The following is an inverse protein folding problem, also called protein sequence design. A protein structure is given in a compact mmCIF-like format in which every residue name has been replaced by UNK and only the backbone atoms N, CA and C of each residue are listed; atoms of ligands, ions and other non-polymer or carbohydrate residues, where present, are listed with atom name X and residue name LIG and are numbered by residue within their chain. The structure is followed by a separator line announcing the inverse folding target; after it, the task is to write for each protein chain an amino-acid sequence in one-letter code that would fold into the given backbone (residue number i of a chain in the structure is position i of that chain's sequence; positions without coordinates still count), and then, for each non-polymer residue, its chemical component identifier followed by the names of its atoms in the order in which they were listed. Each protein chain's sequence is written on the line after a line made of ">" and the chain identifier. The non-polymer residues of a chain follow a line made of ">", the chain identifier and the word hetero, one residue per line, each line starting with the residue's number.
data_IF_834274804171
#
_entry.id   IF_834274804171
#
_cell.length_a   1.000
_cell.length_b   1.000
_cell.length_c   1.000
_cell.angle_alpha   90.00
_cell.angle_beta   90.00
_cell.angle_gamma   90.00
#
_symmetry.space_group_name_H-M   'P 1'
#
loop_
_entity.id
_entity.type
_entity.pdbx_description
1 polymer ?
#
# COMPACT_ATOMS: atom_id res chain seq x y z
N UNK A 1 1.56 23.14 -13.03
CA UNK A 1 0.96 23.59 -11.84
C UNK A 1 1.34 22.77 -11.19
N UNK A 2 2.02 23.49 -10.07
CA UNK A 2 2.43 22.62 -8.97
C UNK A 2 0.56 22.35 -7.87
N UNK A 3 0.76 21.02 -7.50
CA UNK A 3 -0.40 20.98 -6.21
C UNK A 3 0.04 20.19 -5.07
N UNK A 4 0.49 21.56 -4.51
CA UNK A 4 0.97 21.00 -3.10
C UNK A 4 0.23 20.38 -1.87
N UNK A 5 0.72 19.67 -1.37
CA UNK A 5 0.04 19.19 -0.24
C UNK A 5 -0.26 19.43 1.06
N UNK A 6 -1.81 19.88 0.89
CA UNK A 6 -2.47 20.79 2.15
C UNK A 6 -2.83 20.02 3.69
N UNK A 7 -2.98 19.26 3.41
CA UNK A 7 -3.54 17.80 4.51
C UNK A 7 -3.06 16.21 4.05
N UNK A 8 -2.34 15.90 5.51
CA UNK A 8 -2.45 14.62 5.35
C UNK A 8 -3.00 13.87 7.16
N UNK A 9 -3.57 13.02 6.55
CA UNK A 9 -4.72 12.04 7.80
C UNK A 9 -4.54 10.57 7.91
N UNK A 10 -4.06 9.80 8.77
CA UNK A 10 -4.13 8.85 9.06
C UNK A 10 -5.62 8.10 9.94
N UNK A 11 -5.99 7.24 9.69
CA UNK A 11 -6.78 5.89 10.70
C UNK A 11 -6.36 4.66 10.62
N UNK A 12 -6.61 3.90 11.19
CA UNK A 12 -7.09 2.96 11.90
C UNK A 12 -8.34 2.22 11.20
N UNK A 13 -7.91 1.33 10.43
CA UNK A 13 -9.34 0.92 9.49
C UNK A 13 -8.98 -0.69 10.01
N UNK A 14 -10.45 -1.94 9.79
CA UNK A 14 -10.13 -3.28 9.02
C UNK A 14 -9.89 -4.01 7.73
N UNK A 15 -9.05 -4.45 7.87
CA UNK A 15 -9.06 -5.31 6.36
C UNK A 15 -9.98 -6.28 6.06
N UNK A 16 -9.78 -7.18 5.05
CA UNK A 16 -10.86 -8.09 4.47
C UNK A 16 -10.58 -9.19 5.52
N UNK A 17 -10.15 -9.47 6.31
CA UNK A 17 -9.96 -10.52 7.09
C UNK A 17 -10.63 -10.30 8.44
N UNK A 18 -10.79 -8.68 8.49
CA UNK A 18 -11.21 -7.78 10.15
C UNK A 18 -9.57 -7.92 10.93
N UNK A 19 -8.41 -8.03 10.01
CA UNK A 19 -7.39 -7.41 10.99
C UNK A 19 -7.02 -5.65 10.81
N UNK A 20 -6.74 -5.37 12.16
CA UNK A 20 -6.60 -3.37 11.89
C UNK A 20 -5.18 -3.03 10.76
N UNK A 21 -5.76 -2.28 9.64
CA UNK A 21 -4.63 -1.94 9.03
C UNK A 21 -4.44 -0.15 8.80
N UNK A 22 -3.45 0.45 8.59
CA UNK A 22 -3.35 1.69 8.33
C UNK A 22 -4.15 2.66 7.23
N UNK A 23 -5.07 3.70 6.87
CA UNK A 23 -5.54 4.29 5.99
C UNK A 23 -5.06 5.65 5.98
N UNK A 24 -4.75 5.75 4.72
CA UNK A 24 -4.01 7.47 4.77
C UNK A 24 -4.58 8.33 3.42
N UNK A 25 -5.23 9.26 3.95
CA UNK A 25 -5.72 10.13 3.50
C UNK A 25 -4.39 11.51 2.82
N UNK A 26 -4.83 12.28 1.56
CA UNK A 26 -3.91 13.27 0.99
C UNK A 26 -4.76 13.92 0.30
N UNK A 27 -4.87 15.29 1.25
CA UNK A 27 -5.55 16.42 0.37
C UNK A 27 -4.69 17.36 -0.33
N UNK A 28 -4.59 17.60 -1.52
CA UNK A 28 -4.11 18.85 -2.45
C UNK A 28 -4.59 20.29 -2.28
N UNK A 29 -3.54 21.26 -2.55
CA UNK A 29 -4.27 22.60 -2.61
C UNK A 29 -5.25 22.93 -3.79
N UNK A 30 -5.64 22.16 -4.46
CA UNK A 30 -6.36 22.38 -5.92
C UNK A 30 -7.35 20.88 -5.50
N UNK A 31 -7.78 20.76 -4.09
CA UNK A 31 -9.23 20.23 -4.22
C UNK A 31 -8.79 18.72 -3.96
N UNK A 32 -7.78 17.91 -5.02
CA UNK A 32 -7.53 16.87 -5.07
C UNK A 32 -7.47 16.12 -4.22
N UNK A 33 -7.58 14.82 -4.00
CA UNK A 33 -7.22 14.05 -2.60
C UNK A 33 -7.57 12.39 -3.32
N UNK A 34 -6.52 11.57 -2.35
CA UNK A 34 -6.27 10.23 -2.47
C UNK A 34 -6.23 9.58 -1.53
N UNK A 35 -6.53 8.72 -1.43
CA UNK A 35 -6.92 7.80 -0.15
C UNK A 35 -6.27 6.44 -0.46
N UNK A 36 -5.65 5.78 0.75
CA UNK A 36 -5.20 4.32 0.47
C UNK A 36 -5.51 3.15 1.60
N UNK A 37 -5.49 2.50 1.56
CA UNK A 37 -5.49 1.48 2.98
C UNK A 37 -4.70 0.67 2.61
N UNK A 38 -3.54 0.14 3.76
CA UNK A 38 -2.45 -0.26 3.26
C UNK A 38 -2.42 -2.22 3.34
N UNK A 39 -2.17 -2.52 2.25
CA UNK A 39 -1.97 -3.74 2.10
C UNK A 39 -1.12 -4.35 3.28
N UNK A 40 -1.37 -5.54 3.56
CA UNK A 40 -0.69 -6.30 4.84
C UNK A 40 -0.53 -7.44 4.37
N UNK A 41 0.43 -8.39 4.36
CA UNK A 41 0.93 -9.73 4.03
C UNK A 41 0.35 -10.97 5.07
N UNK A 42 0.39 -11.74 4.82
CA UNK A 42 0.29 -13.06 5.56
C UNK A 42 1.74 -13.49 6.14
N UNK A 43 2.75 -13.45 5.90
CA UNK A 43 4.07 -14.08 5.64
C UNK A 43 4.98 -12.94 5.92
N UNK A 44 6.14 -12.92 6.50
CA UNK A 44 7.29 -11.85 6.24
C UNK A 44 8.37 -12.10 5.75
N UNK A 45 9.14 -11.58 5.37
CA UNK A 45 11.06 -12.04 5.22
C UNK A 45 11.83 -12.11 5.96
N UNK A 46 12.94 -11.92 5.58
CA UNK A 46 14.12 -11.77 6.42
C UNK A 46 14.34 -10.13 6.54
N UNK A 47 14.47 -9.64 5.01
CA UNK A 47 14.49 -8.22 4.49
C UNK A 47 13.34 -7.56 4.20
N UNK A 48 12.36 -7.84 4.33
CA UNK A 48 11.45 -6.97 4.36
C UNK A 48 11.23 -5.63 5.62
N UNK A 49 10.96 -4.57 5.18
CA UNK A 49 10.38 -3.71 6.23
C UNK A 49 9.47 -3.69 7.00
N UNK A 50 9.77 -3.07 8.10
CA UNK A 50 8.87 -3.00 9.57
C UNK A 50 7.49 -2.29 9.53
N UNK A 51 6.52 -3.41 9.20
CA UNK A 51 5.15 -2.90 9.33
C UNK A 51 4.96 -3.10 10.59
N UNK A 52 4.76 -1.67 11.27
CA UNK A 52 4.45 -1.51 13.07
C UNK A 52 3.48 -1.90 13.65
N UNK A 53 3.13 -2.69 14.50
CA UNK A 53 2.38 -2.89 15.49
C UNK A 53 2.10 -2.42 16.76
N UNK A 54 1.18 -2.16 17.44
CA UNK A 54 1.07 -1.52 18.80
C UNK A 54 1.53 -2.24 19.47
N UNK A 55 1.69 -3.59 19.75
CA UNK A 55 1.30 -4.73 20.52
C UNK A 55 0.43 -4.56 21.59
N UNK A 56 0.59 -5.67 22.44
CA UNK A 56 -0.63 -5.66 24.00
C UNK A 56 -1.51 -6.42 23.84
N UNK A 57 -2.63 -6.16 24.32
CA UNK A 57 -3.86 -6.72 24.34
C UNK A 57 -4.99 -6.49 23.11
N UNK A 58 -4.92 -5.23 22.76
CA UNK A 58 -5.55 -4.79 21.21
C UNK A 58 -5.60 -5.48 20.43
N UNK A 59 -6.70 -6.26 19.81
CA UNK A 59 -6.81 -7.05 18.37
C UNK A 59 -6.01 -7.98 18.63
N UNK A 60 -4.80 -8.79 19.83
CA UNK A 60 -3.95 -9.39 20.05
C UNK A 60 -2.76 -8.72 19.72
N UNK A 61 -2.11 -7.32 19.78
CA UNK A 61 -0.76 -6.62 18.95
C UNK A 61 -1.00 -6.09 17.99
N UNK A 62 -1.91 -7.26 17.10
CA UNK A 62 -2.07 -6.58 15.45
C UNK A 62 -2.66 -4.99 15.81
N UNK A 63 -2.68 -4.25 16.87
CA UNK A 63 -3.20 -2.65 16.05
C UNK A 63 -2.49 -2.18 15.76
N UNK A 64 -2.67 -0.61 14.91
CA UNK A 64 -2.16 0.27 14.06
C UNK A 64 -1.72 1.67 14.86
N UNK A 65 -2.35 2.23 15.67
CA UNK A 65 -2.70 3.33 16.26
C UNK A 65 -1.20 4.26 16.52
N UNK A 66 -0.23 3.19 16.75
CA UNK A 66 1.24 3.84 16.54
C UNK A 66 1.44 4.35 15.26
N UNK A 67 1.11 3.91 14.01
CA UNK A 67 1.84 3.76 12.89
C UNK A 67 0.80 5.30 12.27
N UNK A 68 -0.63 5.56 13.07
CA UNK A 68 -1.39 6.10 12.26
C UNK A 68 -1.17 7.34 12.92
N UNK A 69 -0.83 7.73 14.64
CA UNK A 69 0.19 8.68 14.83
C UNK A 69 1.27 9.38 14.36
N UNK A 70 2.03 7.95 14.64
CA UNK A 70 3.43 8.87 13.53
C UNK A 70 3.29 9.31 12.14
N UNK A 71 1.80 8.68 11.31
CA UNK A 71 1.79 9.57 9.84
C UNK A 71 1.23 11.19 10.54
N UNK A 72 0.47 11.25 11.55
CA UNK A 72 -0.31 12.28 11.87
C UNK A 72 0.40 13.21 12.29
N UNK A 73 1.36 12.79 13.03
CA UNK A 73 2.57 13.59 13.84
C UNK A 73 4.00 14.15 13.63
N UNK A 74 4.40 13.04 12.71
CA UNK A 74 6.13 13.27 12.12
C UNK A 74 5.83 13.55 10.42
N UNK A 75 5.14 12.21 9.54
CA UNK A 75 5.15 12.37 8.33
C UNK A 75 4.02 12.97 7.72
N UNK A 76 2.90 13.74 8.52
CA UNK A 76 2.23 14.81 8.05
C UNK A 76 3.00 16.27 7.67
N UNK A 77 3.44 16.82 8.75
CA UNK A 77 4.66 17.68 8.44
C UNK A 77 5.70 17.45 7.62
N UNK A 78 6.19 16.73 7.45
CA UNK A 78 7.38 16.60 7.15
C UNK A 78 6.76 16.51 5.13
N UNK A 79 6.02 16.60 4.66
CA UNK A 79 5.49 16.43 3.33
C UNK A 79 4.40 17.37 3.75
N UNK A 80 3.95 18.50 4.02
CA UNK A 80 3.12 19.35 3.96
C UNK A 80 4.11 20.47 2.88
N UNK A 81 3.34 21.13 1.66
CA UNK A 81 3.26 21.64 1.36
C UNK A 81 4.95 21.25 -0.21
N UNK A 82 4.67 19.81 0.11
CA UNK A 82 5.50 19.18 -1.27
C UNK A 82 4.93 19.19 -2.46
N UNK A 83 5.33 18.99 -3.63
CA UNK A 83 4.40 18.99 -4.62
C UNK A 83 4.46 17.67 -4.86
N UNK A 84 2.84 17.56 -4.73
CA UNK A 84 2.34 15.77 -5.00
C UNK A 84 2.93 15.03 -5.95
N UNK A 85 3.25 16.12 -7.44
CA UNK A 85 3.72 15.09 -8.45
C UNK A 85 5.47 14.94 -8.38
N UNK A 86 5.97 15.05 -7.48
CA UNK A 86 7.14 14.43 -6.76
C UNK A 86 7.17 13.68 -5.77
N UNK A 87 6.65 12.64 -6.49
CA UNK A 87 6.82 11.01 -5.18
C UNK A 87 8.17 10.71 -4.53
N UNK A 88 8.86 10.91 -5.56
CA UNK A 88 10.71 11.02 -5.21
C UNK A 88 11.05 11.73 -3.95
N UNK A 89 10.45 12.96 -4.16
CA UNK A 89 10.70 14.08 -2.95
C UNK A 89 9.21 13.87 -1.59
N UNK A 90 8.40 13.11 -1.93
CA UNK A 90 7.52 12.79 -0.79
C UNK A 90 8.36 11.47 -0.05
N UNK A 91 8.50 10.28 -1.10
CA UNK A 91 9.36 8.99 -0.28
C UNK A 91 10.37 9.14 0.42
N UNK A 92 11.36 10.55 0.10
CA UNK A 92 12.60 10.19 0.73
C UNK A 92 11.91 11.62 2.17
N UNK A 93 11.54 12.36 1.93
CA UNK A 93 11.18 12.82 3.46
C UNK A 93 11.01 12.26 4.27
N UNK A 94 9.90 11.01 3.97
CA UNK A 94 9.45 10.17 5.08
C UNK A 94 10.59 9.32 5.29
N UNK A 95 11.25 8.86 4.33
CA UNK A 95 12.51 7.92 4.70
C UNK A 95 13.25 8.59 5.54
N UNK A 96 13.58 10.15 5.71
CA UNK A 96 14.63 10.75 6.41
C UNK A 96 13.96 10.83 7.60
N UNK A 97 12.53 10.87 7.79
CA UNK A 97 12.10 11.26 8.97
C UNK A 97 11.70 9.54 9.74
N UNK A 98 11.86 8.48 8.93
CA UNK A 98 12.02 7.48 9.88
C UNK A 98 13.55 7.30 10.39
N UNK A 99 14.92 7.25 9.34
CA UNK A 99 15.68 7.09 9.82
C UNK A 99 16.73 6.07 10.17
N UNK A 100 16.03 4.72 9.47
CA UNK A 100 16.02 3.38 10.05
C UNK A 100 16.30 2.52 8.52
N UNK A 101 16.88 1.64 8.09
CA UNK A 101 17.59 1.08 7.47
C UNK A 101 16.08 0.36 6.52
N UNK A 102 15.12 -0.53 7.97
CA UNK A 102 13.99 -1.00 7.55
C UNK A 102 12.61 -0.38 7.97
N UNK A 103 12.73 0.63 8.11
CA UNK A 103 11.46 1.83 8.19
C UNK A 103 10.97 1.26 9.91
N UNK A 104 11.65 1.11 10.68
CA UNK A 104 11.09 0.50 11.83
C UNK A 104 10.57 1.37 12.49
N UNK A 105 10.92 2.63 12.76
CA UNK A 105 10.67 3.82 13.78
C UNK A 105 9.38 4.27 13.75
N UNK A 106 8.98 4.51 12.75
CA UNK A 106 7.45 5.08 12.18
C UNK A 106 7.08 3.87 11.84
N UNK A 107 6.78 3.12 11.08
CA UNK A 107 6.98 1.73 10.39
C UNK A 107 6.33 2.20 8.98
N UNK A 108 6.92 0.73 8.06
CA UNK A 108 6.51 0.61 6.84
C UNK A 108 5.47 0.80 6.10
N UNK A 109 4.44 0.37 6.70
CA UNK A 109 2.72 0.83 7.04
C UNK A 109 2.65 2.36 6.69
N UNK A 110 3.09 3.10 7.92
CA UNK A 110 2.86 4.60 7.63
C UNK A 110 3.23 5.28 6.88
N UNK A 111 4.21 4.82 6.33
CA UNK A 111 5.37 5.46 4.87
C UNK A 111 4.53 4.80 3.58
N UNK A 112 4.18 3.73 3.40
CA UNK A 112 3.37 3.40 2.22
C UNK A 112 1.80 3.83 2.15
N UNK A 113 1.26 4.02 3.17
CA UNK A 113 0.08 4.40 3.68
C UNK A 113 0.03 6.02 2.70
N UNK A 114 0.81 7.10 2.97
CA UNK A 114 1.10 8.29 2.57
C UNK A 114 1.36 8.40 1.26
N UNK A 115 2.29 7.63 0.69
CA UNK A 115 2.97 7.54 -0.38
C UNK A 115 1.56 7.14 -1.60
N UNK A 116 0.98 6.35 -1.20
CA UNK A 116 0.11 5.66 -1.85
C UNK A 116 -1.44 6.39 -2.24
N UNK A 117 -1.42 7.49 -1.10
CA UNK A 117 -2.16 8.27 -1.35
C UNK A 117 -1.78 9.09 -2.14
N UNK A 118 -0.77 10.08 -1.48
CA UNK A 118 -0.23 11.33 -2.72
C UNK A 118 -0.52 10.49 -4.03
N UNK A 119 -0.29 9.79 -4.44
CA UNK A 119 0.21 9.37 -5.93
C UNK A 119 -1.30 9.08 -6.43
N UNK A 120 -2.09 9.03 -5.61
CA UNK A 120 -3.77 8.78 -5.89
C UNK A 120 -3.92 10.34 -6.12
N UNK A 121 -3.78 11.07 -5.11
CA UNK A 121 -3.95 12.58 -5.33
C UNK A 121 -3.29 13.36 -6.62
N UNK A 122 -1.95 12.82 -6.73
CA UNK A 122 -1.80 13.20 -8.09
C UNK A 122 -2.46 13.18 -9.02
N UNK A 123 -2.27 12.13 -9.77
CA UNK A 123 -3.32 11.55 -10.45
C UNK A 123 -4.73 11.79 -10.80
N UNK A 124 -5.03 12.48 -9.48
CA UNK A 124 -6.91 13.09 -9.19
C UNK A 124 -6.31 14.43 -10.01
N UNK A 125 -5.48 14.92 -9.45
CA UNK A 125 -4.95 16.35 -9.99
C UNK A 125 -4.78 16.41 -11.11
N UNK A 126 -4.14 15.56 -11.68
CA UNK A 126 -4.45 15.37 -13.37
C UNK A 126 -5.09 14.53 -13.96
N UNK A 127 -6.22 14.94 -13.67
CA UNK A 127 -7.27 14.14 -14.46
C UNK A 127 -7.14 13.05 -14.99
N UNK A 128 -6.51 12.06 -14.44
CA UNK A 128 -6.17 10.70 -14.88
C UNK A 128 -6.23 9.44 -13.88
N UNK A 129 -6.69 8.80 -14.37
CA UNK A 129 -6.34 7.27 -13.75
C UNK A 129 -5.17 6.71 -13.49
N UNK A 130 -5.29 6.31 -12.37
CA UNK A 130 -3.18 6.27 -11.34
C UNK A 130 -3.09 5.13 -12.29
N UNK A 131 -3.43 3.83 -12.97
CA UNK A 131 -2.61 3.19 -14.24
C UNK A 131 -2.21 4.58 -15.46
N UNK A 132 -2.78 5.33 -15.42
CA UNK A 132 -2.25 6.11 -16.62
C UNK A 132 -1.22 6.95 -16.01
N UNK A 133 -1.47 7.33 -14.67
CA UNK A 133 -0.46 8.71 -14.28
C UNK A 133 0.74 7.72 -13.65
N UNK A 134 1.04 6.26 -13.12
CA UNK A 134 2.42 5.45 -13.42
C UNK A 134 2.54 5.13 -14.35
N UNK A 135 2.01 4.51 -15.10
CA UNK A 135 2.35 4.19 -16.76
C UNK A 135 2.40 5.06 -17.77
N UNK A 136 1.99 6.29 -18.07
CA UNK A 136 1.42 7.03 -18.68
C UNK A 136 1.18 6.83 -20.14
N UNK A 137 0.79 7.26 -21.46
CA UNK A 137 -0.30 7.38 -22.24
C UNK A 137 0.03 5.79 -22.99
N UNK A 138 0.92 5.06 -22.98
CA UNK A 138 0.96 3.69 -23.64
C UNK A 138 0.76 2.88 -22.22
N UNK A 139 0.04 2.84 -21.46
CA UNK A 139 -0.39 2.04 -20.21
C UNK A 139 -1.40 1.28 -20.65
N UNK A 140 -1.80 0.18 -21.32
CA UNK A 140 -2.87 -0.03 -21.71
C UNK A 140 -3.01 -2.15 -22.30
N UNK A 141 -1.96 -2.07 -21.77
CA UNK A 141 -1.61 -3.89 -21.57
C UNK A 141 -1.72 -4.39 -19.81
N UNK A 142 -2.95 -5.31 -20.51
CA UNK A 142 -2.95 -5.77 -18.57
C UNK A 142 -1.95 -6.98 -18.32
N UNK A 143 -1.44 -7.07 -17.61
CA UNK A 143 -0.75 -8.39 -16.48
C UNK A 143 -1.66 -9.66 -17.15
N UNK A 144 -0.33 -10.30 -17.41
CA UNK A 144 -1.25 -11.78 -17.71
C UNK A 144 -1.56 -12.05 -16.22
N UNK A 145 -2.92 -12.39 -15.92
CA UNK A 145 -3.14 -12.99 -14.29
C UNK A 145 -2.32 -14.52 -14.02
N UNK A 146 -1.99 -14.20 -12.66
CA UNK A 146 -1.57 -15.65 -11.86
C UNK A 146 -2.35 -15.89 -10.81
N UNK A 147 -2.77 -17.01 -10.96
CA UNK A 147 -4.02 -17.82 -10.19
C UNK A 147 -3.22 -19.01 -9.17
N UNK A 148 -3.45 -18.40 -7.93
CA UNK A 148 -3.10 -19.72 -7.01
C UNK A 148 -4.10 -20.77 -6.63
N UNK A 149 -3.69 -22.23 -6.79
CA UNK A 149 -4.49 -23.45 -7.16
C UNK A 149 -4.15 -24.27 -6.24
N UNK A 150 -3.20 -24.00 -5.48
CA UNK A 150 -2.50 -24.98 -4.26
C UNK A 150 -1.89 -23.79 -3.14
N UNK A 151 -2.53 -24.17 -2.13
CA UNK A 151 -1.93 -23.42 -0.83
C UNK A 151 -1.47 -24.72 -0.05
N UNK A 152 -0.35 -24.40 0.84
CA UNK A 152 0.55 -25.23 2.18
C UNK A 152 1.21 -24.51 2.63
N UNK A 153 2.20 -24.35 3.76
CA UNK A 153 3.04 -24.20 4.63
C UNK A 153 2.49 -22.86 5.48
N UNK A 154 2.96 -21.80 5.60
CA UNK A 154 2.48 -21.02 6.17
C UNK A 154 0.94 -20.13 5.72
N UNK A 155 0.46 -20.51 4.85
CA UNK A 155 -0.19 -20.28 4.00
C UNK A 155 -1.45 -20.91 4.43
N UNK A 156 -1.94 -21.75 4.46
CA UNK A 156 -2.92 -23.12 4.38
C UNK A 156 -2.76 -23.72 5.50
N UNK A 157 -3.36 -24.60 6.50
CA UNK A 157 -3.36 -25.55 7.84
C UNK A 157 -3.83 -26.87 6.57
N UNK A 158 -2.64 -27.09 5.89
CA UNK A 158 -2.54 -28.42 4.85
C UNK A 158 -1.52 -29.07 5.39
N UNK A 159 -1.32 -30.62 4.84
CA UNK A 159 -0.74 -31.35 4.88
C UNK A 159 1.00 -31.00 3.20
N UNK A 160 0.65 -30.08 2.70
CA UNK A 160 1.65 -29.73 1.80
C UNK A 160 2.71 -28.67 2.53
N UNK A 161 3.43 -29.07 2.28
CA UNK A 161 4.98 -27.79 2.46
C UNK A 161 5.12 -27.07 1.93
N UNK A 162 4.84 -26.80 0.44
CA UNK A 162 5.16 -25.95 -0.12
C UNK A 162 3.89 -24.69 -0.39
N UNK A 163 4.08 -23.39 0.29
CA UNK A 163 3.66 -22.86 0.37
C UNK A 163 2.51 -22.66 -0.77
N UNK A 164 3.25 -22.18 -1.95
CA UNK A 164 2.06 -21.36 -3.31
C UNK A 164 2.57 -22.43 -4.52
N UNK A 165 1.62 -22.88 -5.31
CA UNK A 165 1.19 -22.91 -7.00
C UNK A 165 0.80 -22.19 -7.53
N UNK A 166 1.45 -21.37 -8.55
CA UNK A 166 0.70 -20.78 -9.05
C UNK A 166 0.34 -21.21 -10.65
N UNK A 167 -0.81 -20.83 -11.22
CA UNK A 167 -0.62 -21.03 -12.60
C UNK A 167 -0.91 -20.01 -13.61
N UNK A 168 -0.55 -19.67 -14.54
CA UNK A 168 -0.08 -17.97 -15.40
C UNK A 168 -0.89 -18.68 -16.47
N UNK A 169 -1.91 -18.49 -17.00
CA UNK A 169 -2.45 -18.93 -18.32
C UNK A 169 -2.14 -17.88 -19.60
N UNK A 170 -1.28 -17.95 -19.95
CA UNK A 170 -0.50 -16.83 -20.96
C UNK A 170 -1.12 -17.00 -22.77
N UNK A 171 -1.59 -18.50 -22.72
CA UNK A 171 -2.25 -18.26 -23.92
C UNK A 171 -3.85 -18.18 -23.62
N UNK A 172 -4.59 -17.72 -22.96
CA UNK A 172 -5.83 -17.69 -22.44
C UNK A 172 -6.23 -15.76 -22.99
N UNK A 173 -6.89 -16.01 -24.05
CA UNK A 173 -7.40 -15.01 -24.88
C UNK A 173 -8.38 -13.95 -24.35
N UNK A 174 -9.39 -15.00 -24.23
CA UNK A 174 -10.61 -14.64 -23.19
C UNK A 174 -11.10 -15.24 -21.98
N UNK A 175 -11.64 -14.98 -21.09
CA UNK A 175 -12.09 -15.45 -19.68
C UNK A 175 -12.85 -16.79 -20.28
N UNK A 176 -13.54 -16.92 -21.13
CA UNK A 176 -14.61 -18.32 -21.56
C UNK A 176 -13.02 -19.27 -22.21
N UNK A 177 -12.15 -19.10 -22.39
CA UNK A 177 -10.93 -19.27 -22.76
C UNK A 177 -10.36 -20.15 -21.67
N UNK A 178 -10.71 -19.44 -20.34
CA UNK A 178 -9.54 -19.60 -19.48
C UNK A 178 -10.12 -21.24 -18.61
N UNK A 179 -10.29 -22.38 -18.83
CA UNK A 179 -11.25 -23.60 -18.24
C UNK A 179 -11.37 -23.43 -16.71
N UNK A 180 -12.68 -22.65 -16.21
CA UNK A 180 -12.77 -23.26 -14.92
C UNK A 180 -13.52 -24.86 -14.42
N UNK A 181 -12.31 -25.39 -13.48
CA UNK A 181 -13.18 -26.72 -13.44
C UNK A 181 -14.60 -26.68 -12.31
N UNK A 182 -15.99 -27.12 -12.80
CA UNK A 182 -16.97 -26.91 -11.93
C UNK A 182 -17.01 -28.11 -11.01
#
# INVERSE_FOLDING_TARGET
>A
VMAAIVEVIAREILDSRGNPTVEAEVVLEDGAFGRAGVPSGASTGEHEAVELRDGGDRYNGAGVQKACDAVNSELAPAVLSLDAADQRAIDAAMIEVDGTPNKGRVGANAILGVSLAAAKAAAQSADLELFQYIGGPTANLLPVPMMNILNGGAHADTGVDVQEFMIAPIGACLLYTSPSPR
#
